data_IF_053488661414
#
_entry.id   IF_053488661414
#
_cell.length_a   1.000
_cell.length_b   1.000
_cell.length_c   1.000
_cell.angle_alpha   90.00
_cell.angle_beta   90.00
_cell.angle_gamma   90.00
#
_symmetry.space_group_name_H-M   'P 1'
#
loop_
_entity.id
_entity.type
_entity.pdbx_description
1 polymer ?
#
# COMPACT_ATOMS: atom_id res chain seq x y z
N UNK A 1 19.25 -8.53 -9.01
CA UNK A 1 19.95 -7.43 -7.95
C UNK A 1 18.91 -6.59 -7.44
N UNK A 2 18.31 -6.78 -6.31
CA UNK A 2 17.72 -5.71 -6.10
C UNK A 2 18.35 -4.28 -5.99
N UNK A 3 17.80 -3.20 -6.48
CA UNK A 3 18.47 -1.87 -5.87
C UNK A 3 17.73 -1.40 -4.80
N UNK A 4 18.26 -1.43 -3.41
CA UNK A 4 17.04 -0.76 -2.70
C UNK A 4 17.46 1.19 -1.99
N UNK A 5 16.57 2.13 -2.03
CA UNK A 5 14.97 0.88 -1.82
C UNK A 5 14.41 1.02 -3.56
N UNK A 6 13.65 0.07 -3.35
CA UNK A 6 12.77 -0.57 -4.25
C UNK A 6 11.55 0.34 -4.09
N UNK A 7 11.22 0.71 -5.33
CA UNK A 7 10.12 1.48 -5.80
C UNK A 7 8.68 0.67 -6.83
N UNK A 8 7.80 0.54 -6.36
CA UNK A 8 6.60 0.55 -7.64
C UNK A 8 5.48 0.35 -7.55
N UNK A 9 4.80 1.32 -8.49
CA UNK A 9 3.41 1.79 -8.63
C UNK A 9 2.82 0.94 -9.33
N UNK A 10 1.42 0.50 -9.11
CA UNK A 10 0.20 -0.18 -9.20
C UNK A 10 -0.85 0.13 -8.84
N UNK A 11 -1.63 0.20 -10.21
CA UNK A 11 -3.25 0.52 -10.33
C UNK A 11 -4.29 -0.29 -9.54
N UNK A 12 -4.73 0.05 -8.72
CA UNK A 12 -5.78 -1.11 -8.34
C UNK A 12 -7.21 -0.58 -8.89
N UNK A 13 -8.15 -0.31 -8.12
CA UNK A 13 -9.81 -0.21 -9.21
C UNK A 13 -10.03 1.24 -8.25
N UNK A 14 -10.92 1.51 -9.26
CA UNK A 14 -11.66 3.09 -8.75
C UNK A 14 -10.48 3.90 -8.31
N UNK A 15 -9.78 4.28 -9.63
CA UNK A 15 -8.81 5.11 -9.75
C UNK A 15 -8.00 5.00 -8.33
N UNK A 16 -7.76 4.18 -7.64
CA UNK A 16 -7.11 3.89 -6.74
C UNK A 16 -5.73 3.24 -6.86
N UNK A 17 -4.32 3.97 -6.84
CA UNK A 17 -3.17 4.06 -6.88
C UNK A 17 -2.42 3.47 -5.43
N UNK A 18 -1.76 2.21 -5.44
CA UNK A 18 -0.92 1.75 -5.01
C UNK A 18 0.74 1.98 -4.98
N UNK A 19 1.44 2.43 -4.18
CA UNK A 19 2.83 3.03 -4.39
C UNK A 19 3.40 2.21 -3.29
N UNK A 20 4.19 1.01 -3.71
CA UNK A 20 4.87 0.13 -2.88
C UNK A 20 6.29 0.66 -2.93
N UNK A 21 7.23 0.98 -1.78
CA UNK A 21 8.10 1.04 -1.32
C UNK A 21 9.13 0.11 -0.31
N UNK A 22 10.01 -0.27 -0.75
CA UNK A 22 10.83 -1.42 0.12
C UNK A 22 12.16 -1.06 0.48
N UNK A 23 12.57 -0.72 1.56
CA UNK A 23 14.16 -0.08 1.75
C UNK A 23 14.39 -1.13 3.08
N UNK A 24 15.59 -1.26 3.75
CA UNK A 24 16.40 -1.99 4.23
C UNK A 24 16.56 -1.17 5.04
N UNK A 25 15.95 -1.61 6.75
CA UNK A 25 15.66 -1.18 7.48
C UNK A 25 16.50 -1.37 8.86
N UNK A 26 17.98 -1.31 9.34
CA UNK A 26 17.92 -2.38 10.31
C UNK A 26 18.88 -3.56 10.09
N UNK A 27 18.66 -3.82 8.98
CA UNK A 27 19.18 -4.81 7.98
C UNK A 27 17.83 -5.86 7.68
N UNK A 28 16.84 -5.47 7.94
CA UNK A 28 15.40 -5.97 7.16
C UNK A 28 14.86 -5.70 6.57
N UNK A 29 14.50 -6.04 5.50
CA UNK A 29 13.47 -5.37 4.63
C UNK A 29 11.93 -5.21 4.72
N UNK A 30 11.85 -3.92 4.80
CA UNK A 30 10.77 -3.16 5.21
C UNK A 30 9.89 -2.70 3.76
N UNK A 31 8.78 -3.11 3.73
CA UNK A 31 7.68 -3.10 2.36
C UNK A 31 6.86 -1.86 2.90
N UNK A 32 6.93 -0.40 2.39
CA UNK A 32 5.52 0.46 2.91
C UNK A 32 4.68 0.54 1.67
N UNK A 33 3.57 0.39 1.58
CA UNK A 33 2.72 0.04 0.78
C UNK A 33 1.87 1.93 0.96
N UNK A 34 1.79 2.84 0.07
CA UNK A 34 0.85 3.79 0.39
C UNK A 34 -0.14 3.59 -0.48
N UNK A 35 -1.73 4.40 -0.34
CA UNK A 35 -2.44 4.08 -1.08
C UNK A 35 -2.94 5.19 -1.37
N UNK A 36 -3.00 5.81 -2.57
CA UNK A 36 -3.83 6.95 -3.28
C UNK A 36 -4.56 6.93 -4.13
N UNK A 37 -5.78 7.77 -3.55
CA UNK A 37 -6.95 8.36 -4.92
C UNK A 37 -6.87 9.26 -5.69
N UNK A 38 -7.38 9.59 -6.86
CA UNK A 38 -7.66 10.01 -7.59
C UNK A 38 -7.24 12.31 -7.09
N UNK A 39 -6.73 12.91 -8.06
CA UNK A 39 -5.89 14.11 -7.36
C UNK A 39 -7.55 14.77 -7.20
N UNK A 40 -7.54 15.46 -5.61
CA UNK A 40 -9.15 16.21 -5.29
C UNK A 40 -9.51 15.98 -3.86
N UNK A 41 -9.24 14.29 -3.64
CA UNK A 41 -9.88 13.72 -2.28
C UNK A 41 -9.04 14.20 -1.02
N UNK A 42 -9.32 15.17 -0.24
CA UNK A 42 -7.87 15.02 1.01
C UNK A 42 -8.17 13.78 1.92
N UNK A 43 -7.15 13.33 2.01
CA UNK A 43 -7.74 12.23 2.51
C UNK A 43 -7.28 12.69 4.24
N UNK A 44 -7.79 11.86 5.65
CA UNK A 44 -7.54 12.39 6.82
C UNK A 44 -7.03 10.82 7.13
N UNK A 45 -5.40 10.96 7.37
CA UNK A 45 -4.61 10.15 7.84
C UNK A 45 -4.60 10.86 9.44
N UNK A 46 -4.95 9.64 10.09
CA UNK A 46 -4.43 9.59 11.85
C UNK A 46 -3.27 8.56 11.61
N UNK A 47 -2.32 8.99 11.55
CA UNK A 47 -0.93 8.46 11.39
C UNK A 47 -0.07 8.55 12.78
N UNK A 48 -0.24 7.50 13.56
CA UNK A 48 0.94 7.69 14.81
C UNK A 48 2.17 8.53 14.74
N UNK A 49 3.16 8.43 15.32
CA UNK A 49 4.41 9.65 14.85
C UNK A 49 5.48 8.74 14.88
N UNK A 50 6.30 8.64 13.75
CA UNK A 50 7.80 8.81 13.32
C UNK A 50 7.59 8.56 11.67
N UNK A 51 8.16 9.86 11.10
CA UNK A 51 8.92 9.70 9.55
C UNK A 51 8.12 10.86 8.66
N UNK A 52 7.86 11.94 8.25
CA UNK A 52 6.93 12.80 7.10
C UNK A 52 6.80 12.61 5.77
N UNK A 53 5.66 11.75 5.49
CA UNK A 53 5.47 11.15 4.41
C UNK A 53 5.08 12.64 3.87
N UNK A 54 5.81 13.44 2.56
CA UNK A 54 5.34 14.43 2.16
C UNK A 54 3.56 14.20 1.53
N UNK A 55 2.16 14.51 2.07
CA UNK A 55 0.96 14.13 1.63
C UNK A 55 0.70 15.35 0.61
N UNK A 56 1.26 14.49 -0.88
CA UNK A 56 0.10 15.41 -1.77
C UNK A 56 -1.12 14.40 -1.47
N UNK A 57 -2.37 15.80 -2.04
CA UNK A 57 -3.72 15.57 -1.85
C UNK A 57 -3.99 14.37 -2.77
N UNK A 58 -4.41 13.33 -1.55
CA UNK A 58 -5.27 12.01 -2.31
C UNK A 58 -5.12 10.87 -1.79
N UNK A 59 -4.02 10.85 -0.37
CA UNK A 59 -3.13 9.88 0.04
C UNK A 59 -3.76 9.27 1.46
N UNK A 60 -4.97 7.66 0.87
CA UNK A 60 -5.83 7.04 1.70
C UNK A 60 -5.05 6.62 2.51
N UNK A 61 -3.82 6.40 2.87
CA UNK A 61 -3.07 5.94 3.87
C UNK A 61 -1.91 4.98 3.65
N UNK A 62 -1.29 4.29 4.55
CA UNK A 62 -0.58 3.52 4.13
C UNK A 62 0.14 2.14 5.13
N UNK A 63 0.51 1.44 4.15
CA UNK A 63 0.69 -0.06 5.38
C UNK A 63 1.80 -0.42 5.38
N UNK A 64 2.68 -0.38 6.53
CA UNK A 64 4.38 -1.15 6.78
C UNK A 64 4.18 -2.30 6.79
N UNK A 65 4.79 -3.15 6.37
CA UNK A 65 5.07 -4.52 6.38
C UNK A 65 6.47 -5.01 6.59
N UNK A 66 6.93 -6.11 6.91
CA UNK A 66 8.45 -6.44 7.58
C UNK A 66 8.35 -7.80 7.64
N UNK A 67 10.08 -8.83 7.74
CA UNK A 67 9.68 -10.37 7.37
C UNK A 67 8.97 -10.72 8.85
N UNK A 68 8.89 -10.14 10.11
CA UNK A 68 8.07 -10.16 11.03
C UNK A 68 6.85 -10.15 10.99
N UNK A 69 6.13 -9.04 9.98
CA UNK A 69 4.87 -8.84 10.06
C UNK A 69 4.53 -8.90 8.44
N UNK A 70 4.60 -10.15 7.93
CA UNK A 70 4.67 -10.14 6.28
C UNK A 70 3.57 -10.08 5.79
N UNK A 71 2.23 -9.67 6.82
CA UNK A 71 1.01 -9.81 6.64
C UNK A 71 0.20 -8.72 6.97
N UNK A 72 -0.76 -8.10 6.97
CA UNK A 72 -1.77 -7.61 7.47
C UNK A 72 -3.39 -7.21 6.99
N UNK A 73 -4.01 -7.56 7.41
CA UNK A 73 -5.41 -8.26 7.01
C UNK A 73 -6.24 -7.26 7.90
N UNK A 74 -7.73 -7.02 7.21
CA UNK A 74 -8.74 -5.89 7.72
C UNK A 74 -8.04 -4.61 7.77
N UNK A 75 -7.43 -4.20 6.78
CA UNK A 75 -7.20 -2.59 6.98
C UNK A 75 -7.69 -2.33 6.14
N UNK A 76 -8.77 -0.65 6.84
CA UNK A 76 -9.54 0.06 6.12
C UNK A 76 -9.27 1.35 6.11
N UNK A 77 -9.59 2.38 4.66
CA UNK A 77 -9.05 3.47 4.85
C UNK A 77 -10.47 4.11 4.37
N UNK A 78 -11.04 5.24 4.83
CA UNK A 78 -11.63 5.91 3.63
C UNK A 78 -11.79 7.54 4.34
N UNK A 79 -12.19 8.16 2.78
CA UNK A 79 -11.59 9.38 2.54
C UNK A 79 -12.84 10.49 1.67
N UNK A 80 -13.33 11.18 2.32
CA UNK A 80 -14.60 11.21 2.13
C UNK A 80 -15.81 10.43 2.31
N UNK A 81 -16.18 10.19 0.56
CA UNK A 81 -17.00 8.83 0.99
C UNK A 81 -16.46 7.72 0.01
N UNK A 82 -14.89 7.70 -0.61
CA UNK A 82 -14.69 6.87 -0.60
C UNK A 82 -14.06 6.04 0.42
N UNK A 83 -14.23 4.37 0.54
CA UNK A 83 -13.44 3.54 1.35
C UNK A 83 -12.81 2.47 0.42
N UNK A 84 -11.95 2.31 1.36
CA UNK A 84 -11.08 1.01 0.74
C UNK A 84 -10.83 0.36 1.51
N UNK A 85 -11.16 -0.91 1.32
CA UNK A 85 -10.93 -2.30 2.58
C UNK A 85 -10.05 -3.24 2.29
N UNK A 86 -8.76 -3.29 2.67
CA UNK A 86 -7.86 -4.16 2.46
C UNK A 86 -8.13 -5.46 2.98
N UNK A 87 -8.51 -6.61 2.58
CA UNK A 87 -8.66 -7.72 3.12
C UNK A 87 -7.28 -8.48 3.58
N UNK A 88 -6.47 -8.65 2.64
CA UNK A 88 -5.25 -9.18 3.07
C UNK A 88 -4.56 -8.40 2.45
N UNK A 89 -2.96 -8.00 2.91
CA UNK A 89 -2.19 -7.49 2.00
C UNK A 89 -1.06 -8.45 2.82
N UNK A 90 -0.24 -9.76 1.52
CA UNK A 90 0.98 -10.04 2.25
C UNK A 90 2.33 -9.10 0.97
N UNK A 91 3.35 -9.50 2.13
CA UNK A 91 4.82 -8.92 1.68
C UNK A 91 5.51 -10.69 1.48
N UNK A 92 5.76 -10.65 0.53
CA UNK A 92 6.85 -11.79 0.56
C UNK A 92 7.91 -11.83 -0.26
N UNK A 93 9.11 -11.32 1.20
CA UNK A 93 10.58 -11.29 0.90
C UNK A 93 11.18 -12.68 1.16
N UNK A 94 12.09 -13.37 0.39
CA UNK A 94 12.69 -14.22 0.83
C UNK A 94 14.18 -13.90 1.53
N UNK A 95 14.30 -14.00 2.46
CA UNK A 95 15.47 -14.08 3.38
C UNK A 95 16.73 -14.12 2.49
N UNK A 96 17.75 -13.19 2.37
CA UNK A 96 18.71 -13.17 1.63
C UNK A 96 18.37 -13.27 -0.07
N UNK A 97 17.30 -12.89 -0.85
CA UNK A 97 17.34 -12.74 -2.13
C UNK A 97 16.58 -12.30 -2.60
N UNK A 98 17.19 -11.57 -3.94
CA UNK A 98 17.16 -9.97 -4.66
C UNK A 98 15.49 -10.16 -4.93
N UNK A 99 14.84 -11.11 -5.01
CA UNK A 99 13.31 -11.62 -5.44
C UNK A 99 12.17 -11.28 -4.42
N UNK A 100 11.46 -10.52 -4.88
CA UNK A 100 10.19 -10.43 -3.48
C UNK A 100 8.84 -9.81 -4.30
N UNK A 101 7.62 -9.74 -3.65
CA UNK A 101 6.46 -9.87 -4.12
C UNK A 101 5.36 -8.82 -3.12
N UNK A 102 4.63 -8.48 -3.37
CA UNK A 102 3.77 -7.30 -2.47
C UNK A 102 2.41 -7.74 -3.20
N UNK A 103 1.41 -8.67 -2.46
CA UNK A 103 -0.10 -8.96 -3.16
C UNK A 103 -0.76 -7.97 -2.29
N UNK A 104 -1.73 -6.97 -2.72
CA UNK A 104 -2.95 -6.92 -1.94
C UNK A 104 -4.12 -7.09 -2.37
N UNK A 105 -5.11 -7.31 -1.54
CA UNK A 105 -6.19 -8.06 -2.11
C UNK A 105 -7.37 -6.90 -0.89
N UNK A 106 -8.45 -7.31 -1.89
CA UNK A 106 -9.59 -5.88 -0.71
C UNK A 106 -10.62 -5.96 -2.10
N UNK A 107 -10.94 -4.66 -1.29
CA UNK A 107 -12.68 -4.03 -1.59
C UNK A 107 -12.38 -2.37 -1.90
N UNK A 108 -12.67 -1.65 -3.00
CA UNK A 108 -12.50 -0.23 -3.07
C UNK A 108 -14.57 0.34 -3.50
N UNK A 109 -14.16 1.31 -3.13
CA UNK A 109 -15.55 2.05 -3.67
C UNK A 109 -15.15 3.40 -4.46
N UNK A 110 -16.03 3.31 -5.71
CA UNK A 110 -15.73 4.69 -6.32
C UNK A 110 -15.79 6.47 -5.08
N UNK A 111 -15.21 7.37 -5.77
CA UNK A 111 -15.12 8.53 -5.46
C UNK A 111 -16.60 8.74 -4.42
N UNK A 112 -17.45 8.47 -4.95
CA UNK A 112 -18.75 8.41 -4.67
C UNK A 112 -19.67 7.91 -3.49
N UNK A 113 -18.70 7.12 -2.93
CA UNK A 113 -18.97 6.02 -2.15
C UNK A 113 -19.77 4.92 -2.69
N UNK A 114 -19.96 4.29 -4.18
CA UNK A 114 -20.64 3.30 -4.40
C UNK A 114 -19.93 2.53 -5.59
N UNK A 115 -20.57 1.49 -5.89
CA UNK A 115 -20.17 0.42 -6.31
C UNK A 115 -18.65 -0.02 -5.51
N UNK A 116 -19.05 -0.78 -4.69
CA UNK A 116 -17.65 -1.67 -4.16
C UNK A 116 -17.21 -2.79 -4.95
N UNK A 117 -16.50 -2.63 -5.24
CA UNK A 117 -15.29 -3.32 -6.49
C UNK A 117 -14.04 -4.29 -6.33
N UNK A 118 -14.40 -5.40 -5.92
CA UNK A 118 -12.98 -5.94 -5.39
C UNK A 118 -12.01 -6.20 -6.15
N UNK A 119 -10.68 -5.96 -5.45
CA UNK A 119 -9.25 -6.51 -6.08
C UNK A 119 -8.43 -6.99 -5.42
N UNK A 120 -7.96 -7.92 -6.26
CA UNK A 120 -6.32 -8.37 -6.29
C UNK A 120 -5.65 -8.51 -6.91
N UNK A 121 -4.21 -7.90 -6.75
CA UNK A 121 -3.38 -7.91 -7.64
C UNK A 121 -1.99 -7.62 -7.01
N UNK A 122 -1.34 -7.80 -7.85
CA UNK A 122 0.37 -8.05 -7.44
C UNK A 122 0.89 -6.56 -7.42
N UNK A 123 1.02 -5.98 -6.45
CA UNK A 123 1.11 -4.33 -6.88
C UNK A 123 2.84 -3.52 -6.64
N UNK A 124 3.45 -4.78 -6.20
CA UNK A 124 5.31 -4.69 -6.29
C UNK A 124 5.62 -6.13 -6.30
N UNK A 125 6.65 -6.05 -7.46
CA UNK A 125 7.47 -7.73 -7.55
C UNK A 125 8.99 -7.07 -7.96
N UNK A 126 10.04 -7.65 -7.60
CA UNK A 126 11.09 -7.71 -7.50
C UNK A 126 12.16 -8.81 -8.09
N UNK A 127 13.04 -8.64 -8.66
CA UNK A 127 14.27 -9.86 -9.23
C UNK A 127 15.40 -9.44 -8.95
#
# INVERSE_FOLDING_TARGET
MATYPYSQDAMLVNSIKATTVVSVVDGMEVSVTTFTSAPGILASTTLSPTEPATLSAGTLGSVTLSPVQSKAVNVKFKVGKQKIKIELITFRAQFGLDTGQVICEGKATDPDGKNETVFAKQIAAWS
#
